data_IF_429746173561
#
_entry.id   IF_429746173561
#
_cell.length_a   1.000
_cell.length_b   1.000
_cell.length_c   1.000
_cell.angle_alpha   90.00
_cell.angle_beta   90.00
_cell.angle_gamma   90.00
#
_symmetry.space_group_name_H-M   'P 1'
#
loop_
_entity.id
_entity.type
_entity.pdbx_description
1 polymer ?
#
# COMPACT_ATOMS: atom_id res chain seq x y z
N UNK A 1 9.85 -7.36 -48.18
CA UNK A 1 9.00 -7.20 -46.72
C UNK A 1 10.02 -7.04 -46.25
N UNK A 2 11.06 -5.91 -45.26
CA UNK A 2 11.16 -6.16 -44.36
C UNK A 2 10.72 -6.19 -42.91
N UNK A 3 10.70 -7.52 -41.98
CA UNK A 3 10.09 -7.28 -40.75
C UNK A 3 10.81 -6.65 -40.22
N UNK A 4 10.29 -4.99 -39.40
CA UNK A 4 11.24 -4.24 -38.35
C UNK A 4 10.57 -5.34 -36.97
N UNK A 5 11.26 -6.06 -36.04
CA UNK A 5 10.85 -6.63 -35.32
C UNK A 5 10.90 -5.02 -34.14
N UNK A 6 9.67 -4.64 -34.07
CA UNK A 6 9.57 -3.62 -32.45
C UNK A 6 10.35 -4.17 -31.56
N UNK A 7 11.07 -4.79 -31.13
CA UNK A 7 11.59 -5.15 -29.90
C UNK A 7 11.25 -3.97 -28.80
N UNK A 8 10.04 -4.63 -28.47
CA UNK A 8 9.58 -3.68 -27.26
C UNK A 8 10.52 -4.27 -25.78
N UNK A 9 11.16 -2.95 -25.58
CA UNK A 9 11.97 -3.51 -24.14
C UNK A 9 10.84 -3.45 -23.10
N UNK A 10 11.00 -5.23 -22.94
CA UNK A 10 10.01 -5.38 -21.54
C UNK A 10 10.65 -4.69 -20.61
N UNK A 11 9.41 -3.85 -19.70
CA UNK A 11 9.44 -2.60 -18.60
C UNK A 11 9.93 -3.54 -17.46
N UNK A 12 10.65 -4.98 -17.29
CA UNK A 12 9.85 -5.68 -16.37
C UNK A 12 11.95 -6.44 -16.08
N UNK A 13 13.01 -5.82 -16.46
CA UNK A 13 14.45 -6.58 -16.57
C UNK A 13 15.37 -5.89 -16.08
N UNK A 14 15.22 -5.11 -15.38
CA UNK A 14 15.99 -3.91 -14.69
C UNK A 14 15.79 -3.07 -13.17
N UNK A 15 15.48 -4.20 -12.15
CA UNK A 15 15.59 -4.05 -10.97
C UNK A 15 15.52 -5.37 -9.71
N UNK A 16 16.24 -6.05 -10.42
CA UNK A 16 16.99 -7.19 -9.41
C UNK A 16 18.45 -6.19 -8.68
N UNK A 17 18.62 -5.45 -7.68
CA UNK A 17 19.30 -5.33 -6.93
C UNK A 17 18.99 -4.17 -5.85
N UNK A 18 20.02 -3.79 -5.34
CA UNK A 18 19.42 -2.97 -4.07
C UNK A 18 18.75 -2.10 -3.82
N UNK A 19 18.23 -1.60 -5.30
CA UNK A 19 17.08 -0.71 -5.34
C UNK A 19 15.78 -0.81 -5.31
N UNK A 20 15.65 -2.38 -5.82
CA UNK A 20 14.60 -2.66 -5.71
C UNK A 20 14.17 -3.30 -4.14
N UNK A 21 14.87 -3.80 -3.85
CA UNK A 21 14.83 -4.26 -2.12
C UNK A 21 14.75 -2.65 -1.47
N UNK A 22 15.05 -1.80 -1.24
CA UNK A 22 14.96 -0.39 -0.41
C UNK A 22 13.30 0.00 -1.12
N UNK A 23 13.30 -0.08 -2.10
CA UNK A 23 11.79 -0.04 -2.48
C UNK A 23 11.07 -0.86 -1.69
N UNK A 24 11.01 -2.01 -1.79
CA UNK A 24 10.27 -2.77 -0.82
C UNK A 24 10.27 -2.38 0.66
N UNK A 25 11.17 -2.33 1.04
CA UNK A 25 11.50 -1.91 2.70
C UNK A 25 10.61 -0.75 2.59
N UNK A 26 11.27 0.80 2.23
CA UNK A 26 9.90 2.09 2.07
C UNK A 26 8.53 1.55 1.90
N UNK A 27 7.94 1.11 1.02
CA UNK A 27 6.99 0.79 0.83
C UNK A 27 5.70 -0.04 1.94
N UNK A 28 6.72 -1.38 2.20
CA UNK A 28 5.84 -1.90 3.29
C UNK A 28 6.15 -0.98 4.92
N UNK A 29 6.95 0.26 5.43
CA UNK A 29 6.91 0.67 6.03
C UNK A 29 5.83 2.03 5.90
N UNK A 30 5.85 2.30 4.63
CA UNK A 30 4.52 2.95 4.49
C UNK A 30 3.26 2.84 4.49
N UNK A 31 3.35 1.83 4.25
CA UNK A 31 1.92 1.12 4.47
C UNK A 31 1.66 0.16 5.84
N UNK A 32 2.63 0.06 6.88
CA UNK A 32 2.48 0.29 8.06
C UNK A 32 2.09 1.14 8.64
N UNK A 33 2.99 2.36 8.30
CA UNK A 33 2.51 3.82 9.18
C UNK A 33 1.12 4.26 8.97
N UNK A 34 0.87 3.69 7.08
CA UNK A 34 -1.08 3.99 7.03
C UNK A 34 -1.64 3.63 7.63
N UNK A 35 -1.26 2.07 8.00
CA UNK A 35 -2.56 1.25 8.27
C UNK A 35 -2.27 1.72 10.27
N UNK A 36 -1.72 2.52 10.70
CA UNK A 36 -0.83 2.67 11.90
C UNK A 36 -1.75 4.16 12.31
N UNK A 37 -1.88 5.02 10.79
CA UNK A 37 -2.77 6.19 11.39
C UNK A 37 -3.67 5.92 10.93
N UNK A 38 -4.60 5.25 10.40
CA UNK A 38 -6.12 5.03 10.01
C UNK A 38 -6.21 4.40 11.36
N UNK A 39 -5.90 3.66 12.43
CA UNK A 39 -5.74 2.89 13.71
C UNK A 39 -6.14 4.32 14.53
N UNK A 40 -5.28 4.68 14.33
CA UNK A 40 -5.24 6.47 15.28
C UNK A 40 -6.43 7.31 15.02
N UNK A 41 -6.58 7.36 13.98
CA UNK A 41 -7.61 8.71 13.04
C UNK A 41 -9.31 7.96 13.66
N UNK A 42 -9.29 6.51 13.52
CA UNK A 42 -10.80 5.83 14.09
C UNK A 42 -10.64 5.53 15.32
N UNK A 43 -9.20 5.67 16.25
CA UNK A 43 -9.57 5.60 17.80
C UNK A 43 -10.17 6.63 18.24
N UNK A 44 -10.17 7.92 17.79
CA UNK A 44 -10.44 9.23 17.83
C UNK A 44 -11.59 9.95 17.81
N UNK A 45 -12.40 8.83 17.18
CA UNK A 45 -13.50 9.11 16.86
C UNK A 45 -14.92 8.44 17.87
N UNK A 46 -15.52 8.82 18.23
CA UNK A 46 -16.61 8.41 18.81
C UNK A 46 -17.36 7.55 18.85
N UNK A 47 -17.91 6.58 19.41
CA UNK A 47 -18.66 5.50 19.06
C UNK A 47 -20.07 5.39 17.99
N UNK A 48 -20.16 6.62 18.59
CA UNK A 48 -21.82 7.14 17.51
C UNK A 48 -20.83 7.08 15.92
N UNK A 49 -19.80 7.91 15.33
CA UNK A 49 -19.05 8.70 14.74
C UNK A 49 -18.60 7.10 14.08
N UNK A 50 -18.23 6.11 14.65
CA UNK A 50 -17.73 5.32 14.16
C UNK A 50 -19.10 3.45 13.24
N UNK A 51 -20.50 4.26 14.66
CA UNK A 51 -21.61 3.36 13.61
C UNK A 51 -21.95 4.08 12.42
N UNK A 52 -21.62 5.70 12.70
CA UNK A 52 -22.28 6.17 11.40
C UNK A 52 -21.88 5.70 9.83
N UNK A 53 -20.61 5.43 9.97
CA UNK A 53 -19.73 4.61 8.84
C UNK A 53 -19.85 3.15 9.37
N UNK A 54 -20.38 2.45 9.68
CA UNK A 54 -20.84 1.36 9.87
C UNK A 54 -19.49 0.52 10.41
N UNK A 55 -18.84 1.44 11.35
CA UNK A 55 -17.33 0.26 11.75
C UNK A 55 -18.22 0.38 13.29
N UNK A 56 -17.35 -0.87 14.15
CA UNK A 56 -16.80 -0.82 14.95
C UNK A 56 -15.51 -0.71 15.83
N UNK A 57 -15.07 -0.88 17.08
CA UNK A 57 -13.95 -0.39 17.73
C UNK A 57 -13.09 -2.26 17.93
N UNK A 58 -13.83 -3.01 17.50
CA UNK A 58 -13.46 -4.45 16.78
C UNK A 58 -13.04 -4.23 15.74
N UNK A 59 -13.66 -3.77 14.43
CA UNK A 59 -13.01 -3.54 13.52
C UNK A 59 -11.82 -2.91 13.40
N UNK A 60 -11.55 -1.48 14.09
CA UNK A 60 -10.06 -1.07 14.12
C UNK A 60 -9.24 -1.73 14.30
N UNK A 61 -9.28 -2.85 15.60
CA UNK A 61 -8.25 -3.63 15.90
C UNK A 61 -8.03 -5.02 15.26
N UNK A 62 -8.51 -4.88 14.13
CA UNK A 62 -8.28 -5.68 13.05
C UNK A 62 -7.74 -5.74 11.43
N UNK A 63 -7.84 -4.36 11.38
CA UNK A 63 -7.21 -3.90 10.67
C UNK A 63 -5.65 -3.41 10.95
#
# INVERSE_FOLDING_TARGET
>A
MAAFDTSRPTYAAGQQGFGAFAASLIAAFTAWNDARQTRIALSQLSDHELDDIGLTRGDINSL
#
